data_IF_126427260877
#
_entry.id   IF_126427260877
#
_cell.length_a   1.000
_cell.length_b   1.000
_cell.length_c   1.000
_cell.angle_alpha   90.00
_cell.angle_beta   90.00
_cell.angle_gamma   90.00
#
_symmetry.space_group_name_H-M   'P 1'
#
loop_
_entity.id
_entity.type
_entity.pdbx_description
1 polymer ?
#
# COMPACT_ATOMS: atom_id res chain seq x y z
N UNK A 1 -13.72 31.40 48.82
CA UNK A 1 -13.37 32.71 47.47
C UNK A 1 -13.57 32.04 46.44
N UNK A 2 -14.37 31.45 46.04
CA UNK A 2 -14.48 30.89 44.02
C UNK A 2 -13.93 32.19 43.26
N UNK A 3 -12.90 32.35 42.53
CA UNK A 3 -12.51 32.95 41.75
C UNK A 3 -13.42 33.47 40.38
N UNK A 4 -14.48 34.91 40.32
CA UNK A 4 -15.42 35.65 39.95
C UNK A 4 -14.78 35.20 38.00
N UNK A 5 -15.61 34.50 37.51
CA UNK A 5 -15.60 34.05 36.02
C UNK A 5 -16.02 35.18 34.96
N UNK A 6 -16.59 36.23 35.87
CA UNK A 6 -17.31 37.14 35.01
C UNK A 6 -16.18 38.14 34.39
N UNK A 7 -14.87 38.32 34.93
CA UNK A 7 -13.79 39.13 34.64
C UNK A 7 -13.33 38.61 32.69
N UNK A 8 -13.75 37.18 32.32
CA UNK A 8 -12.93 36.77 30.79
C UNK A 8 -14.34 37.53 30.06
N UNK A 9 -14.52 38.61 30.01
CA UNK A 9 -15.14 39.39 28.79
C UNK A 9 -14.03 39.84 28.12
N UNK A 10 -13.83 38.69 27.52
CA UNK A 10 -12.85 39.13 25.92
C UNK A 10 -13.48 39.92 25.05
N UNK A 11 -12.96 41.09 24.72
CA UNK A 11 -12.89 41.58 23.54
C UNK A 11 -13.49 40.92 22.41
N UNK A 12 -14.56 40.66 21.50
CA UNK A 12 -14.81 40.09 20.50
C UNK A 12 -13.57 40.00 19.08
N UNK A 13 -13.27 41.28 19.10
CA UNK A 13 -12.22 41.15 18.27
C UNK A 13 -10.84 40.80 18.89
N UNK A 14 -10.67 40.45 20.15
CA UNK A 14 -9.58 39.33 20.41
C UNK A 14 -9.49 38.14 20.43
N UNK A 15 -10.73 37.80 20.54
CA UNK A 15 -11.16 36.11 20.58
C UNK A 15 -10.53 35.46 19.05
N UNK A 16 -10.63 36.45 18.19
CA UNK A 16 -10.62 36.40 16.70
C UNK A 16 -9.02 36.12 16.15
N UNK A 17 -8.74 37.22 17.26
CA UNK A 17 -6.63 36.92 17.06
C UNK A 17 -6.18 36.02 17.60
N UNK A 18 -6.52 35.14 18.84
CA UNK A 18 -6.36 34.00 19.54
C UNK A 18 -6.55 33.35 18.63
N UNK A 19 -7.91 32.80 17.94
CA UNK A 19 -8.14 31.71 17.43
C UNK A 19 -7.36 31.52 16.21
N UNK A 20 -6.67 32.57 15.30
CA UNK A 20 -5.73 32.90 14.48
C UNK A 20 -4.54 32.26 14.73
N UNK A 21 -4.01 32.78 15.62
CA UNK A 21 -2.77 32.50 16.19
C UNK A 21 -2.63 31.28 16.71
N UNK A 22 -3.81 30.41 16.57
CA UNK A 22 -4.13 29.15 17.25
C UNK A 22 -3.97 28.20 15.97
N UNK A 23 -4.55 28.26 15.02
CA UNK A 23 -4.90 27.79 13.48
C UNK A 23 -3.61 27.96 13.02
N UNK A 24 -2.27 29.55 12.95
CA UNK A 24 -1.72 28.75 12.40
C UNK A 24 -0.18 28.06 13.08
N UNK A 25 -0.41 28.35 14.67
CA UNK A 25 0.36 27.29 15.32
C UNK A 25 -0.24 26.10 15.14
N UNK A 26 -1.21 25.41 14.71
CA UNK A 26 -1.21 23.84 14.44
C UNK A 26 -0.82 23.64 12.90
N UNK A 27 -0.92 24.78 12.28
CA UNK A 27 -0.69 24.69 10.36
C UNK A 27 0.77 24.29 10.24
N UNK A 28 1.63 25.15 11.69
CA UNK A 28 3.40 24.79 11.51
C UNK A 28 3.34 23.66 11.91
N UNK A 29 2.73 23.15 13.11
CA UNK A 29 3.00 21.61 13.56
C UNK A 29 2.36 20.84 12.49
N UNK A 30 1.53 21.08 11.63
CA UNK A 30 0.88 19.97 10.63
C UNK A 30 2.14 20.06 9.40
N UNK A 31 2.84 21.10 9.45
CA UNK A 31 4.03 20.66 7.99
C UNK A 31 5.27 20.22 8.45
N UNK A 32 5.28 20.53 9.78
CA UNK A 32 6.60 19.93 10.70
C UNK A 32 6.16 18.67 10.12
N UNK A 33 5.32 17.56 10.56
CA UNK A 33 4.96 16.64 10.47
C UNK A 33 4.82 16.19 8.93
N UNK A 34 4.24 16.77 8.05
CA UNK A 34 4.49 16.06 6.79
C UNK A 34 5.66 16.38 6.01
N UNK A 35 6.71 16.86 6.89
CA UNK A 35 7.82 17.07 6.16
C UNK A 35 8.82 16.11 7.20
N UNK A 36 8.05 15.95 8.82
CA UNK A 36 9.91 15.14 9.53
C UNK A 36 9.66 13.80 9.03
N UNK A 37 7.97 13.28 8.77
CA UNK A 37 7.66 11.62 8.53
C UNK A 37 8.18 11.02 7.51
N UNK A 38 8.37 11.92 6.38
CA UNK A 38 8.98 10.96 5.02
C UNK A 38 10.39 10.96 5.08
N UNK A 39 11.10 11.96 5.90
CA UNK A 39 12.31 12.07 6.48
C UNK A 39 12.55 10.97 7.93
N UNK A 40 12.14 10.64 8.71
CA UNK A 40 12.28 9.90 9.17
C UNK A 40 12.59 8.47 8.65
N UNK A 41 11.33 8.06 7.69
CA UNK A 41 11.34 6.83 7.03
C UNK A 41 12.79 6.80 6.15
N UNK A 42 13.19 7.83 5.41
CA UNK A 42 14.00 8.06 4.57
C UNK A 42 15.73 7.25 5.50
N UNK A 43 15.64 8.31 6.77
CA UNK A 43 16.80 7.59 7.56
C UNK A 43 17.05 5.98 8.10
N UNK A 44 15.27 5.63 8.59
CA UNK A 44 15.60 4.35 8.71
C UNK A 44 15.68 3.68 7.53
N UNK A 45 15.69 3.63 6.55
CA UNK A 45 15.88 3.01 5.54
C UNK A 45 17.08 2.98 4.84
N UNK A 46 17.86 4.28 5.20
CA UNK A 46 19.10 4.70 5.49
C UNK A 46 20.20 3.59 6.23
N UNK A 47 19.71 4.07 7.17
CA UNK A 47 20.76 2.96 8.63
C UNK A 47 20.96 1.28 7.91
N UNK A 48 19.85 0.52 7.20
CA UNK A 48 19.84 -0.61 7.01
C UNK A 48 21.67 -0.80 6.19
N UNK A 49 22.06 -1.40 6.78
CA UNK A 49 23.86 -1.71 6.58
C UNK A 49 23.84 -1.76 4.86
N UNK A 50 24.32 -0.62 4.55
CA UNK A 50 24.80 0.03 3.45
C UNK A 50 26.04 -0.58 2.86
N UNK A 51 26.10 -1.94 2.29
CA UNK A 51 27.49 -2.22 1.44
C UNK A 51 27.74 -0.39 1.00
N UNK A 52 28.94 -0.28 1.02
CA UNK A 52 29.29 1.08 0.65
C UNK A 52 29.56 1.37 -0.96
N UNK A 53 28.41 0.91 -1.59
CA UNK A 53 28.33 1.18 -3.09
C UNK A 53 27.62 2.45 -3.43
N UNK A 54 28.73 3.06 -3.26
CA UNK A 54 28.54 4.99 -3.73
C UNK A 54 27.72 4.74 -5.05
N UNK A 55 26.65 4.89 -4.89
CA UNK A 55 26.40 5.42 -6.77
C UNK A 55 26.03 7.09 -6.98
N UNK A 56 27.40 7.63 -6.94
CA UNK A 56 27.26 9.13 -7.07
C UNK A 56 26.78 9.08 -8.61
N UNK A 57 25.40 8.92 -9.08
CA UNK A 57 24.96 9.08 -10.50
C UNK A 57 25.88 8.97 -11.58
N UNK A 58 25.86 8.45 -12.72
CA UNK A 58 24.83 8.71 -13.91
C UNK A 58 23.87 7.58 -14.20
N UNK A 59 23.79 6.38 -13.49
CA UNK A 59 23.42 5.17 -14.02
C UNK A 59 21.92 4.59 -13.05
N UNK A 60 21.20 5.29 -12.46
CA UNK A 60 20.48 5.23 -11.41
C UNK A 60 18.92 4.00 -12.37
N UNK A 61 18.82 3.76 -13.44
CA UNK A 61 18.30 2.89 -14.26
C UNK A 61 19.09 1.32 -14.12
N UNK A 62 20.21 1.64 -14.52
CA UNK A 62 20.95 0.43 -14.04
C UNK A 62 21.14 -0.44 -12.28
N UNK A 63 21.25 0.91 -11.37
CA UNK A 63 21.07 0.62 -10.67
C UNK A 63 19.89 -0.36 -10.02
N UNK A 64 18.78 0.45 -10.06
CA UNK A 64 17.28 -0.38 -9.66
C UNK A 64 17.31 -1.70 -10.59
N UNK A 65 17.61 -1.42 -11.90
CA UNK A 65 17.72 -2.69 -12.48
C UNK A 65 18.35 -4.27 -11.71
N UNK A 66 19.67 -3.73 -11.65
CA UNK A 66 20.94 -4.84 -10.70
C UNK A 66 20.13 -5.13 -9.55
N UNK A 67 19.09 -4.47 -8.67
CA UNK A 67 18.49 -4.53 -7.55
C UNK A 67 17.32 -5.33 -8.07
N UNK A 68 16.51 -4.98 -8.74
CA UNK A 68 15.16 -6.10 -9.69
C UNK A 68 16.01 -7.44 -9.41
N UNK A 69 17.40 -7.70 -10.57
CA UNK A 69 17.83 -9.42 -10.74
C UNK A 69 18.26 -9.57 -9.22
N UNK A 70 19.15 -8.62 -8.54
CA UNK A 70 19.62 -9.74 -7.09
C UNK A 70 18.22 -9.94 -6.20
N UNK A 71 16.84 -9.33 -6.64
CA UNK A 71 15.59 -9.59 -5.72
C UNK A 71 15.24 -11.04 -6.85
N UNK A 72 15.05 -10.97 -7.77
CA UNK A 72 14.51 -12.45 -8.79
C UNK A 72 15.65 -13.25 -8.17
N UNK A 73 17.12 -13.41 -8.35
CA UNK A 73 17.85 -14.55 -8.18
C UNK A 73 17.88 -14.73 -6.62
N UNK A 74 17.95 -13.88 -6.04
CA UNK A 74 17.26 -14.41 -4.34
C UNK A 74 15.85 -14.89 -3.91
N UNK A 75 14.78 -14.57 -4.91
CA UNK A 75 13.45 -14.91 -4.70
C UNK A 75 13.45 -16.66 -5.83
N UNK A 76 14.31 -16.13 -6.23
CA UNK A 76 14.01 -17.93 -7.52
C UNK A 76 14.78 -18.98 -6.14
N UNK A 77 15.69 -18.69 -5.25
CA UNK A 77 16.07 -19.91 -4.40
C UNK A 77 15.16 -19.72 -3.28
N UNK A 78 14.01 -19.39 -3.12
CA UNK A 78 12.92 -19.83 -2.29
C UNK A 78 11.96 -20.70 -3.13
N UNK A 79 11.66 -21.70 -2.25
CA UNK A 79 10.70 -22.67 -2.54
C UNK A 79 8.84 -22.40 -2.31
N UNK A 80 8.89 -20.75 -2.49
CA UNK A 80 7.34 -20.50 -2.53
C UNK A 80 6.91 -19.59 -3.67
N UNK A 81 5.82 -19.71 -3.51
CA UNK A 81 5.22 -18.39 -4.74
C UNK A 81 5.75 -17.47 -4.49
N UNK A 82 6.13 -16.19 -5.24
CA UNK A 82 6.14 -14.95 -5.50
C UNK A 82 5.54 -14.29 -6.51
N UNK A 83 5.50 -12.73 -5.80
CA UNK A 83 4.83 -12.00 -6.95
C UNK A 83 6.14 -10.56 -7.35
N UNK A 84 5.88 -10.51 -8.40
CA UNK A 84 7.00 -9.86 -9.42
C UNK A 84 6.28 -8.75 -9.99
N UNK A 85 6.42 -7.49 -9.75
CA UNK A 85 6.05 -6.45 -10.17
C UNK A 85 7.01 -5.44 -10.94
N UNK A 86 6.74 -5.07 -12.23
CA UNK A 86 7.39 -4.50 -12.64
C UNK A 86 6.89 -3.27 -13.66
N UNK A 87 7.19 -2.01 -12.88
CA UNK A 87 6.36 -1.11 -13.71
C UNK A 87 7.15 -0.16 -14.96
N UNK A 88 8.31 -0.89 -15.51
CA UNK A 88 9.07 -0.22 -16.62
C UNK A 88 8.49 -1.31 -17.96
N UNK A 89 7.90 -2.30 -17.63
CA UNK A 89 7.56 -3.63 -18.33
C UNK A 89 6.28 -3.71 -18.43
N UNK A 90 5.62 -2.73 -17.12
CA UNK A 90 3.66 -2.38 -16.50
C UNK A 90 3.18 -4.04 -16.85
N UNK A 91 4.28 -4.77 -16.01
CA UNK A 91 3.59 -6.45 -15.50
C UNK A 91 3.52 -6.42 -14.51
N UNK A 92 2.92 -7.25 -14.22
CA UNK A 92 2.52 -7.96 -13.10
C UNK A 92 2.79 -9.77 -13.24
N UNK A 93 3.48 -10.42 -12.34
CA UNK A 93 3.60 -11.33 -12.61
C UNK A 93 3.80 -12.72 -11.30
N UNK A 94 3.41 -13.83 -11.76
CA UNK A 94 3.71 -14.57 -10.27
C UNK A 94 4.63 -15.89 -11.02
N UNK A 95 6.06 -15.68 -9.99
CA UNK A 95 6.55 -16.79 -10.15
C UNK A 95 6.92 -17.53 -8.98
N UNK A 96 7.55 -19.19 -9.28
CA UNK A 96 8.31 -19.95 -8.10
C UNK A 96 9.44 -20.47 -9.13
N UNK A 97 10.40 -20.68 -7.99
CA UNK A 97 11.65 -21.00 -8.65
C UNK A 97 12.48 -20.57 -9.57
N UNK A 98 12.14 -19.23 -9.46
CA UNK A 98 12.84 -18.61 -10.68
C UNK A 98 11.98 -18.60 -12.50
N UNK A 99 10.79 -19.26 -12.13
CA UNK A 99 9.90 -19.49 -13.53
C UNK A 99 8.78 -19.05 -13.35
N UNK A 100 8.48 -17.78 -14.28
CA UNK A 100 6.84 -17.39 -14.23
C UNK A 100 5.80 -18.31 -14.86
N UNK A 101 4.86 -18.03 -14.54
CA UNK A 101 3.54 -18.96 -14.54
C UNK A 101 2.90 -18.20 -14.79
N UNK A 102 2.80 -17.06 -14.24
CA UNK A 102 1.38 -16.08 -14.29
C UNK A 102 1.50 -14.68 -14.81
N UNK A 103 1.13 -13.80 -15.49
CA UNK A 103 1.92 -12.64 -16.42
C UNK A 103 0.51 -11.68 -16.45
N UNK A 104 0.40 -10.15 -16.13
CA UNK A 104 -0.98 -9.95 -16.16
C UNK A 104 -0.14 -8.32 -16.67
N UNK A 105 -1.31 -7.33 -17.38
CA UNK A 105 -0.28 -5.75 -17.56
C UNK A 105 -1.04 -4.97 -16.98
N UNK A 106 -0.55 -4.16 -15.97
CA UNK A 106 -0.85 -3.36 -15.30
C UNK A 106 -1.48 -1.77 -16.47
N UNK A 107 -2.40 -1.88 -15.39
CA UNK A 107 -3.13 -0.52 -16.52
C UNK A 107 -2.74 0.88 -15.81
N UNK A 108 -2.95 1.30 -14.53
CA UNK A 108 -2.41 2.20 -14.04
C UNK A 108 -1.75 2.11 -12.79
N UNK A 109 -0.71 3.33 -12.53
CA UNK A 109 0.00 2.68 -11.42
C UNK A 109 0.33 4.41 -10.79
N UNK A 110 0.30 4.58 -9.20
CA UNK A 110 0.49 5.54 -8.52
C UNK A 110 1.81 5.62 -7.71
N UNK A 111 2.71 6.01 -7.58
CA UNK A 111 4.00 5.77 -6.95
C UNK A 111 4.42 7.56 -5.95
N UNK A 112 4.45 6.81 -4.25
CA UNK A 112 4.97 8.15 -3.67
C UNK A 112 5.66 8.38 -3.99
N UNK A 113 5.76 9.85 -3.78
CA UNK A 113 7.07 10.74 -4.08
C UNK A 113 8.10 10.51 -3.20
N UNK A 114 7.70 9.92 -2.14
CA UNK A 114 8.67 9.67 -1.33
C UNK A 114 9.76 8.72 -1.80
N UNK A 115 9.49 7.52 -2.69
CA UNK A 115 9.67 6.54 -3.61
C UNK A 115 10.86 7.47 -4.69
N UNK A 116 10.52 8.09 -5.45
CA UNK A 116 10.84 8.81 -6.31
C UNK A 116 12.19 9.75 -5.81
N UNK A 117 11.77 10.20 -4.59
CA UNK A 117 13.25 10.96 -4.02
C UNK A 117 14.09 10.54 -3.12
N UNK A 118 13.79 9.17 -3.00
CA UNK A 118 15.29 8.48 -2.25
C UNK A 118 16.27 8.31 -2.81
N UNK A 119 17.76 8.67 -2.12
CA UNK A 119 18.67 7.93 -2.77
C UNK A 119 18.78 6.68 -3.66
N UNK A 120 19.63 6.35 -4.70
CA UNK A 120 19.79 5.51 -5.80
C UNK A 120 20.33 4.47 -4.96
N UNK A 121 21.27 4.67 -3.80
CA UNK A 121 22.03 3.67 -2.65
C UNK A 121 20.64 2.53 -2.12
N UNK A 122 19.69 4.03 -1.31
CA UNK A 122 18.40 3.84 -0.63
C UNK A 122 17.72 2.63 -1.50
N UNK A 123 17.23 2.87 -2.29
CA UNK A 123 16.42 2.08 -3.50
C UNK A 123 17.31 0.96 -3.46
N UNK A 124 18.36 0.65 -3.72
CA UNK A 124 19.26 -0.51 -3.93
C UNK A 124 19.15 -1.21 -2.70
N UNK A 125 19.54 -1.00 -1.62
CA UNK A 125 19.45 -1.64 -0.33
C UNK A 125 18.41 -1.86 0.03
N UNK A 126 16.86 -1.41 -0.09
CA UNK A 126 16.04 -1.57 -0.14
C UNK A 126 15.34 -2.60 -0.55
N UNK A 127 15.52 -2.60 -1.94
CA UNK A 127 14.66 -3.61 -3.05
C UNK A 127 15.59 -4.36 -3.54
N UNK A 128 16.90 -5.00 -3.59
CA UNK A 128 17.67 -5.77 -4.19
C UNK A 128 17.06 -7.67 -3.35
N UNK A 129 16.83 -7.52 -2.41
CA UNK A 129 15.93 -8.53 -1.64
C UNK A 129 14.23 -8.81 -1.87
N UNK A 130 13.76 -9.66 -2.07
CA UNK A 130 12.30 -9.80 -1.79
C UNK A 130 12.03 -9.40 -0.64
N UNK A 131 10.68 -8.60 -0.81
CA UNK A 131 10.20 -7.90 0.03
C UNK A 131 9.67 -8.91 0.85
N UNK A 132 9.48 -9.28 1.80
CA UNK A 132 8.22 -10.35 2.97
C UNK A 132 7.32 -9.42 3.45
N UNK A 133 5.52 -9.81 2.74
CA UNK A 133 4.79 -9.22 3.08
C UNK A 133 4.63 -9.56 4.87
N UNK A 134 4.32 -8.85 5.46
CA UNK A 134 4.09 -8.88 7.14
C UNK A 134 2.73 -9.06 7.41
N UNK A 135 1.18 -8.11 6.56
CA UNK A 135 0.26 -8.44 6.75
C UNK A 135 -0.38 -7.83 5.31
N UNK A 136 -1.75 -8.71 5.35
CA UNK A 136 -2.21 -8.66 4.03
C UNK A 136 -3.59 -8.44 4.48
N UNK A 137 -4.30 -7.38 3.96
CA UNK A 137 -5.36 -6.68 3.92
C UNK A 137 -6.30 -6.84 2.46
N UNK A 138 -7.43 -7.44 2.21
CA UNK A 138 -8.05 -7.49 1.09
C UNK A 138 -9.52 -7.63 1.58
N UNK A 139 -10.49 -7.06 -0.22
CA UNK A 139 -12.10 -7.06 0.20
C UNK A 139 -12.76 -8.26 0.11
N UNK A 140 -11.58 -9.15 -0.70
CA UNK A 140 -11.90 -10.68 -1.21
C UNK A 140 -11.28 -11.80 -0.16
N UNK A 141 -12.18 -12.20 0.08
CA UNK A 141 -11.80 -13.92 0.62
C UNK A 141 -10.27 -14.35 -0.02
N UNK A 142 -9.36 -14.94 0.18
CA UNK A 142 -8.74 -15.41 -0.26
C UNK A 142 -8.80 -16.68 -0.28
N UNK A 143 -9.65 -17.80 0.15
CA UNK A 143 -9.60 -19.03 0.33
C UNK A 143 -11.40 -19.37 0.75
N UNK A 144 -12.46 -19.32 -0.50
CA UNK A 144 -13.89 -19.04 -0.16
C UNK A 144 -14.18 -20.86 0.15
N UNK A 145 -14.52 -20.58 1.34
CA UNK A 145 -15.67 -22.22 1.97
C UNK A 145 -16.46 -22.09 0.96
N UNK A 146 -16.50 -23.45 0.32
CA UNK A 146 -18.15 -23.75 0.12
C UNK A 146 -18.60 -24.80 0.59
N UNK A 147 -19.31 -24.71 1.13
CA UNK A 147 -20.13 -25.80 2.48
C UNK A 147 -21.22 -25.91 0.95
N UNK A 148 -21.15 -27.69 0.86
CA UNK A 148 -22.20 -28.30 -0.11
C UNK A 148 -22.53 -29.42 0.65
N UNK A 149 -24.04 -28.96 0.73
CA UNK A 149 -25.13 -30.15 1.51
C UNK A 149 -25.15 -31.24 -0.01
N UNK A 150 -25.12 -32.42 0.32
CA UNK A 150 -25.21 -33.88 -0.74
C UNK A 150 -26.69 -33.60 -0.79
N UNK A 151 -27.29 -33.45 -2.11
CA UNK A 151 -28.57 -33.20 -2.12
C UNK A 151 -29.09 -35.12 -1.94
N UNK A 152 -30.67 -34.80 -1.61
CA UNK A 152 -31.02 -36.21 -1.24
C UNK A 152 -32.18 -36.81 -1.92
N UNK A 153 -32.23 -36.07 -3.25
CA UNK A 153 -33.03 -37.17 -4.27
C UNK A 153 -32.26 -36.10 -5.63
N UNK A 154 -32.48 -37.01 -6.56
CA UNK A 154 -32.02 -36.32 -8.15
C UNK A 154 -32.80 -35.57 -8.39
N UNK A 155 -34.09 -35.02 -8.28
CA UNK A 155 -34.68 -34.08 -8.65
C UNK A 155 -33.58 -33.00 -8.45
N UNK A 156 -33.09 -32.80 -6.76
CA UNK A 156 -32.61 -31.82 -6.26
C UNK A 156 -31.04 -31.61 -6.59
N UNK A 157 -30.70 -32.27 -7.14
CA UNK A 157 -29.01 -32.14 -8.02
C UNK A 157 -28.81 -31.86 -9.33
N UNK A 158 -30.37 -32.11 -9.98
CA UNK A 158 -30.81 -31.56 -10.86
C UNK A 158 -30.55 -29.43 -10.55
N UNK A 159 -30.94 -29.42 -10.19
CA UNK A 159 -31.58 -27.78 -9.55
C UNK A 159 -29.61 -26.90 -8.73
N UNK A 160 -28.65 -28.39 -8.56
CA UNK A 160 -27.89 -27.84 -7.86
C UNK A 160 -26.94 -27.20 -9.00
N UNK A 161 -27.24 -26.56 -10.16
CA UNK A 161 -26.23 -26.20 -11.17
C UNK A 161 -25.51 -24.58 -10.45
N UNK A 162 -24.18 -25.17 -9.74
CA UNK A 162 -23.38 -23.80 -9.32
C UNK A 162 -22.34 -23.29 -10.38
N UNK A 163 -22.76 -22.07 -10.81
CA UNK A 163 -21.85 -21.55 -11.49
C UNK A 163 -20.06 -21.30 -10.62
N UNK A 164 -19.12 -21.28 -11.90
CA UNK A 164 -17.84 -21.63 -10.60
C UNK A 164 -17.47 -20.17 -10.38
N UNK A 165 -16.74 -20.76 -9.14
CA UNK A 165 -16.66 -18.92 -8.22
C UNK A 165 -15.84 -17.88 -9.06
N UNK A 166 -15.05 -18.81 -10.01
CA UNK A 166 -14.17 -17.69 -10.64
C UNK A 166 -16.07 -16.86 -11.97
N UNK A 167 -16.66 -16.62 -11.80
CA UNK A 167 -17.72 -16.06 -12.65
C UNK A 167 -18.21 -14.85 -11.70
N UNK A 168 -18.10 -15.16 -10.88
CA UNK A 168 -18.27 -13.73 -9.57
C UNK A 168 -17.48 -12.66 -9.53
N UNK A 169 -17.58 -11.56 -9.94
CA UNK A 169 -16.33 -10.51 -9.95
C UNK A 169 -16.94 -9.56 -8.70
N UNK A 170 -16.45 -9.64 -7.79
CA UNK A 170 -16.51 -8.59 -6.57
C UNK A 170 -15.30 -7.32 -6.88
N UNK A 171 -15.99 -6.11 -6.85
CA UNK A 171 -14.21 -5.18 -6.66
C UNK A 171 -13.10 -5.57 -5.92
N UNK A 172 -12.11 -6.72 -6.19
CA UNK A 172 -11.04 -6.11 -5.01
C UNK A 172 -10.25 -5.00 -5.14
N UNK A 173 -9.55 -5.18 -3.67
CA UNK A 173 -8.75 -4.69 -3.54
C UNK A 173 -7.12 -4.88 -2.57
N UNK A 174 -6.29 -4.95 -2.40
CA UNK A 174 -5.71 -5.85 -1.83
C UNK A 174 -4.25 -4.83 -1.33
N UNK A 175 -4.30 -4.93 -0.05
CA UNK A 175 -3.15 -4.37 0.54
C UNK A 175 -1.88 -5.56 1.22
N UNK A 176 -0.74 -4.93 0.66
CA UNK A 176 0.45 -5.60 1.29
C UNK A 176 0.90 -4.99 1.92
N UNK A 177 1.45 -5.16 3.78
CA UNK A 177 2.27 -4.50 4.34
C UNK A 177 3.68 -5.24 4.30
N UNK A 178 4.67 -3.76 3.90
CA UNK A 178 5.53 -5.31 3.63
C UNK A 178 6.78 -4.82 5.23
N UNK A 179 8.13 -5.44 4.95
CA UNK A 179 8.80 -5.75 5.95
C UNK A 179 9.62 -4.17 6.01
N UNK A 180 9.83 -3.72 5.03
CA UNK A 180 10.41 -2.32 5.19
C UNK A 180 9.45 -0.72 5.22
N UNK A 181 8.61 -1.43 5.84
CA UNK A 181 7.39 -0.32 6.07
C UNK A 181 6.43 0.09 5.07
N UNK A 182 6.75 -0.08 3.65
CA UNK A 182 6.08 0.40 2.28
C UNK A 182 4.66 -0.68 2.13
N UNK A 183 3.69 -0.05 1.73
CA UNK A 183 2.22 -0.29 1.51
C UNK A 183 2.01 -0.72 0.00
N UNK A 184 2.42 -2.14 -0.41
CA UNK A 184 2.10 -2.10 -2.02
C UNK A 184 0.33 -2.29 -2.35
N UNK A 185 -0.25 -1.64 -2.55
CA UNK A 185 -1.59 -1.51 -3.08
C UNK A 185 -2.17 -2.07 -4.48
N UNK A 186 -2.91 -3.38 -4.70
CA UNK A 186 -3.15 -3.43 -5.64
C UNK A 186 -4.80 -3.70 -5.61
N UNK A 187 -5.59 -2.68 -7.15
CA UNK A 187 -6.83 -2.66 -7.52
C UNK A 187 -7.02 -3.10 -8.33
N UNK A 188 -8.37 -2.95 -8.62
CA UNK A 188 -8.98 -3.68 -9.67
C UNK A 188 -9.47 -2.77 -11.06
N UNK A 189 -9.14 -3.10 -11.91
CA UNK A 189 -9.63 -1.82 -13.21
C UNK A 189 -11.26 -1.95 -13.52
N UNK A 190 -11.91 -2.89 -13.05
CA UNK A 190 -13.25 -3.35 -13.88
C UNK A 190 -14.11 -2.14 -13.48
N UNK A 191 -14.63 -1.27 -14.39
CA UNK A 191 -15.49 -0.26 -14.43
C UNK A 191 -17.08 -0.25 -14.19
N UNK A 192 -17.30 -1.39 -13.93
CA UNK A 192 -18.94 -1.54 -13.82
C UNK A 192 -19.68 -0.72 -13.07
N UNK A 193 -20.10 0.51 -12.96
CA UNK A 193 -20.54 1.24 -11.99
C UNK A 193 -19.38 2.20 -11.59
N UNK A 194 -18.91 2.93 -12.88
CA UNK A 194 -17.89 4.12 -12.62
C UNK A 194 -18.60 5.45 -11.38
N UNK A 195 -19.32 5.64 -10.79
CA UNK A 195 -20.32 5.91 -10.13
C UNK A 195 -19.98 5.20 -8.48
N UNK A 196 -20.65 3.98 -8.31
CA UNK A 196 -20.16 3.74 -7.07
C UNK A 196 -18.84 3.22 -7.09
N UNK A 197 -17.64 3.27 -7.77
CA UNK A 197 -16.09 3.08 -7.91
C UNK A 197 -15.36 4.47 -7.37
N UNK A 198 -15.65 5.55 -8.30
CA UNK A 198 -15.51 7.22 -7.99
C UNK A 198 -15.90 7.10 -6.34
N UNK A 199 -17.29 6.65 -5.61
CA UNK A 199 -17.72 6.99 -4.74
C UNK A 199 -16.54 6.08 -3.15
N UNK A 200 -16.55 4.69 -3.57
CA UNK A 200 -15.68 3.98 -2.76
C UNK A 200 -14.17 4.47 -2.87
N UNK A 201 -13.73 4.57 -4.18
CA UNK A 201 -12.27 5.50 -4.45
C UNK A 201 -12.35 6.53 -3.24
N UNK A 202 -13.44 7.20 -3.31
CA UNK A 202 -13.51 9.01 -2.91
C UNK A 202 -13.60 8.62 -1.44
N UNK A 203 -14.40 7.73 -1.00
CA UNK A 203 -14.52 7.51 0.53
C UNK A 203 -13.22 6.73 0.97
N UNK A 204 -12.70 5.60 0.18
CA UNK A 204 -11.34 5.31 0.98
C UNK A 204 -9.94 6.17 0.83
N UNK A 205 -10.50 6.82 0.19
CA UNK A 205 -9.44 7.88 -0.45
C UNK A 205 -9.49 8.76 0.53
N UNK A 206 -11.09 9.29 1.38
CA UNK A 206 -11.44 10.25 2.64
C UNK A 206 -11.02 9.23 3.64
N UNK A 207 -11.01 8.09 3.64
CA UNK A 207 -11.13 7.33 5.07
C UNK A 207 -9.14 7.41 5.10
N UNK A 208 -8.56 7.45 4.00
CA UNK A 208 -6.93 7.25 4.27
C UNK A 208 -7.03 8.49 4.24
N UNK A 209 -7.24 10.16 3.87
CA UNK A 209 -6.95 11.53 4.48
C UNK A 209 -7.59 11.60 5.58
N UNK A 210 -8.80 10.77 5.92
CA UNK A 210 -9.13 11.10 7.40
C UNK A 210 -8.02 9.97 8.59
N UNK A 211 -7.93 9.20 8.26
CA UNK A 211 -6.92 8.50 8.81
C UNK A 211 -5.74 9.18 8.92
N UNK A 212 -4.98 9.45 7.88
CA UNK A 212 -3.85 10.23 7.70
C UNK A 212 -4.22 11.80 8.77
N UNK A 213 -5.01 12.35 8.56
CA UNK A 213 -5.21 13.21 9.32
C UNK A 213 -5.61 13.21 10.77
N UNK A 214 -6.25 12.25 10.93
CA UNK A 214 -6.27 11.50 12.47
C UNK A 214 -5.04 11.31 12.91
N UNK A 215 -4.24 10.76 12.44
CA UNK A 215 -2.69 9.97 12.92
C UNK A 215 -2.46 11.36 12.96
N UNK A 216 -1.78 12.17 11.91
CA UNK A 216 -1.36 13.90 12.19
C UNK A 216 -1.94 14.57 13.24
N UNK A 217 -3.09 14.32 13.46
CA UNK A 217 -3.65 15.31 14.65
C UNK A 217 -3.38 14.56 16.05
N UNK A 218 -3.33 13.24 16.21
CA UNK A 218 -3.42 12.44 17.79
C UNK A 218 -1.88 12.49 17.86
N UNK A 219 -0.56 12.61 16.46
CA UNK A 219 0.67 12.69 16.34
C UNK A 219 1.06 14.55 17.37
N UNK A 220 0.11 15.17 16.60
CA UNK A 220 0.49 16.27 17.48
C UNK A 220 0.50 16.55 18.73
N UNK A 221 -0.62 15.96 18.71
CA UNK A 221 -1.57 15.55 20.08
C UNK A 221 -0.43 14.72 21.73
N UNK A 222 0.17 13.88 21.15
CA UNK A 222 1.13 13.18 21.69
C UNK A 222 2.65 13.75 21.45
N UNK A 223 3.06 14.49 20.46
CA UNK A 223 4.05 15.27 20.62
C UNK A 223 4.85 13.86 19.62
N UNK A 224 4.44 13.14 19.03
CA UNK A 224 5.00 12.12 18.10
C UNK A 224 5.00 12.30 16.81
N UNK A 225 6.27 11.94 16.05
CA UNK A 225 5.89 11.94 14.67
C UNK A 225 4.86 10.75 14.26
N UNK A 226 4.35 11.47 13.02
CA UNK A 226 3.07 10.28 12.54
C UNK A 226 3.64 9.06 11.82
N UNK A 227 3.19 7.65 11.80
CA UNK A 227 3.88 6.49 11.25
C UNK A 227 3.50 6.77 10.03
N UNK A 228 4.48 7.45 8.89
CA UNK A 228 4.47 7.49 7.75
C UNK A 228 4.53 5.97 6.80
N UNK A 229 3.88 6.09 5.88
CA UNK A 229 4.27 4.28 4.85
C UNK A 229 4.26 4.50 3.57
N UNK A 230 5.19 4.41 3.05
CA UNK A 230 5.25 4.69 1.66
C UNK A 230 4.79 3.54 0.32
N UNK A 231 3.72 4.48 -0.48
CA UNK A 231 2.59 3.56 -0.75
C UNK A 231 3.17 3.22 -2.21
N UNK A 232 3.02 2.44 -3.29
CA UNK A 232 2.81 1.62 -4.51
C UNK A 232 1.55 1.19 -4.84
N UNK A 233 0.77 1.68 -5.45
CA UNK A 233 -0.42 1.65 -5.98
C UNK A 233 -0.87 1.49 -7.37
N UNK A 234 -1.10 -0.11 -7.69
CA UNK A 234 -1.26 -0.03 -8.92
C UNK A 234 -2.72 -0.92 -8.96
N UNK A 235 -3.13 -1.20 -10.67
CA UNK A 235 -3.93 -1.45 -11.05
C UNK A 235 -4.34 -2.40 -12.06
N UNK A 236 -5.02 -3.65 -11.73
CA UNK A 236 -4.77 -4.41 -12.41
C UNK A 236 -5.89 -5.05 -13.28
N UNK A 237 -6.50 -5.67 -13.79
CA UNK A 237 -7.83 -6.93 -14.13
C UNK A 237 -7.96 -7.41 -12.92
N UNK A 238 -9.54 -7.51 -13.28
CA UNK A 238 -10.19 -7.62 -11.82
C UNK A 238 -9.53 -9.70 -11.88
N UNK A 239 -10.02 -9.94 -12.81
CA UNK A 239 -9.97 -11.43 -12.74
C UNK A 239 -9.00 -12.24 -12.37
N UNK A 240 -7.58 -11.05 -12.93
CA UNK A 240 -5.97 -11.33 -12.67
C UNK A 240 -6.05 -11.08 -11.14
N UNK A 241 -6.34 -9.67 -10.70
CA UNK A 241 -6.22 -9.77 -9.37
C UNK A 241 -6.30 -10.88 -8.31
N UNK A 242 -7.34 -11.07 -8.68
CA UNK A 242 -8.62 -12.17 -7.34
C UNK A 242 -7.24 -13.52 -7.98
N UNK A 243 -7.00 -13.69 -9.54
CA UNK A 243 -6.21 -15.14 -9.36
C UNK A 243 -4.75 -14.66 -8.60
N UNK A 244 -4.30 -13.99 -8.85
CA UNK A 244 -2.61 -13.42 -8.33
C UNK A 244 -2.78 -13.68 -6.49
N UNK A 245 -3.96 -13.02 -5.88
CA UNK A 245 -4.08 -13.23 -4.42
C UNK A 245 -4.53 -14.45 -4.03
N UNK A 246 -5.01 -15.39 -4.47
CA UNK A 246 -5.31 -16.87 -4.36
C UNK A 246 -4.39 -17.56 -5.07
N UNK A 247 -3.51 -17.06 -5.41
CA UNK A 247 -2.22 -17.94 -5.73
C UNK A 247 -0.93 -17.89 -5.01
N UNK A 248 -0.97 -16.78 -4.39
CA UNK A 248 -0.08 -15.71 -3.60
C UNK A 248 0.08 -16.79 -1.80
N UNK A 249 0.73 -17.10 -1.46
CA UNK A 249 0.80 -17.89 0.08
C UNK A 249 -0.15 -16.73 0.81
N UNK A 250 -0.14 -16.56 2.20
CA UNK A 250 -0.67 -15.63 3.13
C UNK A 250 0.18 -14.76 3.23
N UNK A 251 1.42 -15.14 3.37
CA UNK A 251 2.67 -13.85 3.93
C UNK A 251 3.55 -13.82 2.47
N UNK A 252 3.11 -13.49 1.42
CA UNK A 252 3.86 -13.76 -0.26
C UNK A 252 5.50 -12.85 0.25
N UNK A 253 6.68 -13.26 -0.73
CA UNK A 253 7.54 -12.47 -0.79
C UNK A 253 7.36 -11.63 -2.20
N UNK A 254 7.66 -10.29 -2.41
CA UNK A 254 7.44 -9.19 -3.26
C UNK A 254 8.60 -9.11 -3.97
N UNK A 255 8.75 -8.85 -5.37
CA UNK A 255 9.97 -8.16 -5.96
C UNK A 255 9.38 -7.06 -6.32
N UNK A 256 9.97 -6.02 -6.62
CA UNK A 256 9.38 -4.58 -6.82
C UNK A 256 10.44 -4.04 -7.98
N UNK A 257 9.95 -3.79 -9.15
CA UNK A 257 10.92 -2.69 -10.04
C UNK A 257 9.95 -1.58 -10.56
N UNK A 258 10.73 -0.20 -10.50
CA UNK A 258 10.35 1.09 -10.61
C UNK A 258 11.20 1.62 -10.29
#
# INVERSE_FOLDING_TARGET
MLPDLSQLKMKPGSLKKLALVLLAIVFVLVLVQLIAAPYKVNKRWQGVNSENYDYEHPQDSLVRHLAYLRALDIGSTQDSIYLIISLPDSSVSIAINGVKFYSTHIGEYDIDNFLTSISTSTVYNQFQRPLHSKEVAATIIKEPIKVKIAPKNAEEAAKMVTLPDSAIFENAIIHYATENGMLLTLESSNTEGWFIQSWNYLIDRLTSITATTYRIMVGILHLEIYEYQPELTITIDNVALTSIYRALPKEPYIVVYY
#
